data_IF_494868075549
#
_entry.id   IF_494868075549
#
_cell.length_a   1.000
_cell.length_b   1.000
_cell.length_c   1.000
_cell.angle_alpha   90.00
_cell.angle_beta   90.00
_cell.angle_gamma   90.00
#
_symmetry.space_group_name_H-M   'P 1'
#
loop_
_entity.id
_entity.type
_entity.pdbx_description
1 polymer ?
#
# COMPACT_ATOMS: atom_id res chain seq x y z
N UNK A 1 -14.61 -21.17 -2.33
CA UNK A 1 -14.21 -20.79 -0.78
C UNK A 1 -14.43 -19.32 -0.12
N UNK A 2 -15.11 -18.38 -0.12
CA UNK A 2 -15.32 -17.13 0.63
C UNK A 2 -14.24 -16.86 1.54
N UNK A 3 -12.97 -16.25 1.50
CA UNK A 3 -12.21 -15.89 2.46
C UNK A 3 -12.51 -15.15 3.59
N UNK A 4 -12.79 -15.62 4.62
CA UNK A 4 -13.87 -15.37 5.92
C UNK A 4 -13.20 -13.95 6.71
N UNK A 5 -11.95 -13.00 6.18
CA UNK A 5 -10.97 -12.18 6.65
C UNK A 5 -9.78 -11.80 5.53
N UNK A 6 -10.63 -11.26 3.95
CA UNK A 6 -9.30 -10.63 3.20
C UNK A 6 -8.27 -9.45 4.00
N UNK A 7 -6.85 -9.85 4.02
CA UNK A 7 -6.01 -8.98 4.37
C UNK A 7 -6.39 -7.13 3.98
N UNK A 8 -5.66 -6.37 4.64
CA UNK A 8 -6.34 -5.32 4.70
C UNK A 8 -5.43 -4.94 3.38
N UNK A 9 -5.65 -4.54 1.98
CA UNK A 9 -5.05 -4.16 0.77
C UNK A 9 -3.50 -3.58 0.98
N UNK A 10 -3.63 -2.63 2.06
CA UNK A 10 -2.35 -2.10 1.84
C UNK A 10 -1.07 -3.40 2.82
N UNK A 11 -1.63 -4.32 3.65
CA UNK A 11 -0.99 -5.00 4.42
C UNK A 11 -0.47 -6.40 3.09
N UNK A 12 -1.62 -6.51 2.46
CA UNK A 12 -1.45 -7.19 0.99
C UNK A 12 0.26 -6.30 -0.09
N UNK A 13 -0.57 -5.49 -0.43
CA UNK A 13 0.94 -4.62 -0.97
C UNK A 13 2.24 -4.97 -0.15
N UNK A 14 2.20 -4.65 0.94
CA UNK A 14 3.21 -4.76 1.91
C UNK A 14 3.88 -6.40 1.88
N UNK A 15 3.21 -7.29 1.94
CA UNK A 15 3.82 -8.42 1.57
C UNK A 15 4.16 -9.07 0.61
N UNK A 16 3.46 -8.94 -0.95
CA UNK A 16 3.81 -9.54 -1.88
C UNK A 16 4.88 -8.09 -2.65
N UNK A 17 4.51 -6.92 -2.54
CA UNK A 17 5.62 -6.31 -3.61
C UNK A 17 6.41 -5.85 -2.50
N UNK A 18 6.42 -5.39 -1.13
CA UNK A 18 7.52 -4.38 -0.55
C UNK A 18 8.46 -5.17 -0.04
N UNK A 19 7.92 -6.59 0.62
CA UNK A 19 9.05 -7.23 1.86
C UNK A 19 9.70 -7.87 1.01
N UNK A 20 9.04 -8.77 -0.01
CA UNK A 20 10.15 -9.70 -1.17
C UNK A 20 11.45 -9.05 -2.12
N UNK A 21 10.75 -7.82 -2.32
CA UNK A 21 11.57 -7.11 -3.25
C UNK A 21 12.29 -6.49 -2.79
N UNK A 22 12.61 -6.07 -1.51
CA UNK A 22 13.18 -4.92 -0.76
C UNK A 22 12.94 -3.28 -1.21
N UNK A 23 11.69 -3.43 -1.79
CA UNK A 23 11.36 -1.99 -2.05
C UNK A 23 11.38 -0.88 -0.88
N UNK A 24 12.61 0.37 -0.98
CA UNK A 24 12.29 1.26 -0.61
C UNK A 24 10.42 2.01 -0.39
N UNK A 25 9.76 2.13 0.75
CA UNK A 25 8.48 2.78 1.26
C UNK A 25 8.79 4.03 0.51
N UNK A 26 9.89 4.61 1.02
CA UNK A 26 10.27 5.99 0.82
C UNK A 26 10.13 6.65 -0.66
N UNK A 27 10.99 5.51 -1.43
CA UNK A 27 11.20 5.77 -3.15
C UNK A 27 9.64 5.78 -3.56
N UNK A 28 8.45 4.61 -2.92
CA UNK A 28 6.75 4.67 -3.64
C UNK A 28 6.69 5.77 -3.24
N UNK A 29 6.87 6.00 -2.30
CA UNK A 29 5.85 7.22 -1.77
C UNK A 29 6.03 8.30 -2.30
N UNK A 30 7.66 8.55 -3.07
CA UNK A 30 8.18 9.93 -3.80
C UNK A 30 7.48 9.86 -5.12
N UNK A 31 7.32 9.01 -5.39
CA UNK A 31 6.97 8.10 -6.49
C UNK A 31 5.46 8.25 -6.69
N UNK A 32 4.88 8.36 -5.57
CA UNK A 32 3.23 7.84 -5.73
C UNK A 32 2.95 9.62 -5.26
N UNK A 33 3.96 10.60 -5.06
CA UNK A 33 3.71 11.81 -4.54
C UNK A 33 2.52 11.62 -3.26
N UNK A 34 3.08 10.97 -2.50
CA UNK A 34 2.33 10.67 -0.91
C UNK A 34 3.35 11.36 0.18
N UNK A 35 2.92 11.31 0.92
CA UNK A 35 3.22 11.50 2.35
C UNK A 35 4.10 10.02 2.75
N UNK A 36 5.23 9.73 3.21
CA UNK A 36 5.73 8.37 4.29
C UNK A 36 4.97 8.30 5.06
N UNK A 37 3.98 8.57 5.48
CA UNK A 37 3.61 8.62 6.92
C UNK A 37 2.07 7.99 6.39
N UNK A 38 1.47 8.39 5.08
CA UNK A 38 0.12 8.43 5.06
C UNK A 38 0.61 6.86 4.27
N UNK A 39 1.95 6.37 3.50
CA UNK A 39 1.96 5.14 3.00
C UNK A 39 2.30 4.22 4.33
N UNK A 40 2.47 4.57 5.03
CA UNK A 40 2.95 3.29 5.92
C UNK A 40 1.76 3.14 6.50
N UNK A 41 0.78 3.66 7.18
CA UNK A 41 -0.91 3.94 7.75
C UNK A 41 -1.08 2.96 6.57
N UNK A 42 -1.45 2.95 5.85
CA UNK A 42 -1.59 2.02 4.58
C UNK A 42 -1.40 0.75 4.56
N UNK A 43 -0.25 0.62 4.25
CA UNK A 43 0.94 -0.44 4.68
C UNK A 43 0.59 -1.65 5.34
N UNK A 44 0.11 -0.61 6.87
CA UNK A 44 -0.22 -1.16 8.44
C UNK A 44 -1.47 -1.69 8.54
N UNK A 45 -1.75 -1.39 7.68
CA UNK A 45 -3.98 -1.85 7.70
C UNK A 45 -4.50 -0.92 8.48
N UNK A 46 -4.06 0.70 8.95
CA UNK A 46 -4.32 1.53 9.57
C UNK A 46 -5.19 2.62 8.72
N UNK A 47 -4.87 2.65 7.63
CA UNK A 47 -6.05 3.15 6.63
C UNK A 47 -6.48 2.90 5.47
N UNK A 48 -7.46 3.02 5.53
CA UNK A 48 -8.29 2.58 3.89
C UNK A 48 -7.42 3.38 2.72
N UNK A 49 -7.97 2.78 1.93
CA UNK A 49 -7.36 3.22 0.41
C UNK A 49 -8.72 3.95 -0.14
N UNK A 50 -8.30 5.44 -0.75
CA UNK A 50 -9.37 6.42 -0.94
C UNK A 50 -9.48 6.33 -2.52
N UNK A 51 -10.62 6.58 -3.21
CA UNK A 51 -10.26 6.60 -4.39
C UNK A 51 -9.67 7.69 -5.41
N UNK A 52 -8.90 8.46 -4.62
CA UNK A 52 -7.55 9.31 -5.30
C UNK A 52 -6.55 8.66 -4.93
N UNK A 53 -6.15 8.01 -3.53
CA UNK A 53 -5.38 6.60 -3.99
C UNK A 53 -5.22 5.45 -4.82
N UNK A 54 -6.01 5.24 -5.16
CA UNK A 54 -6.27 3.80 -5.94
C UNK A 54 -5.84 4.21 -7.25
N UNK A 55 -6.35 5.77 -7.94
CA UNK A 55 -6.31 6.35 -8.82
C UNK A 55 -3.96 6.28 -9.24
N UNK A 56 -3.43 6.97 -7.97
CA UNK A 56 -2.19 7.04 -7.61
C UNK A 56 -1.43 5.46 -7.82
N UNK A 57 -2.22 4.50 -7.42
CA UNK A 57 -1.38 3.25 -7.82
C UNK A 57 -1.90 2.60 -9.21
N UNK A 58 -2.58 3.44 -10.12
CA UNK A 58 -2.52 2.89 -11.01
C UNK A 58 -1.33 2.67 -11.87
N UNK A 59 -0.22 3.54 -11.96
CA UNK A 59 0.90 3.81 -12.38
C UNK A 59 2.16 3.41 -11.63
N UNK A 60 1.87 2.21 -10.78
CA UNK A 60 2.81 1.29 -10.66
C UNK A 60 2.63 0.27 -11.30
#
# INVERSE_FOLDING_TARGET
MRMHNPPHPGEFIREVYITPYGISVRKVAASLGVSLSTLNLLLNGESNISPEMALRYRRL
#
